data_IF_608364572240
#
_entry.id   IF_608364572240
#
_cell.length_a   1.000
_cell.length_b   1.000
_cell.length_c   1.000
_cell.angle_alpha   90.00
_cell.angle_beta   90.00
_cell.angle_gamma   90.00
#
_symmetry.space_group_name_H-M   'P 1'
#
loop_
_entity.id
_entity.type
_entity.pdbx_description
1 polymer ?
#
# COMPACT_ATOMS: atom_id res chain seq x y z
N UNK A 1 -2.75 -7.53 6.09
CA UNK A 1 -4.35 -6.76 5.59
C UNK A 1 -5.04 -5.48 6.66
N UNK A 2 -5.44 -4.84 5.65
CA UNK A 2 -6.20 -3.52 6.05
C UNK A 2 -7.52 -3.90 5.68
N UNK A 3 -8.53 -2.78 6.23
CA UNK A 3 -9.67 -2.43 5.97
C UNK A 3 -10.47 -1.10 6.49
N UNK A 4 -11.29 -0.48 6.07
CA UNK A 4 -11.90 0.65 6.46
C UNK A 4 -13.23 0.25 6.54
N UNK A 5 -13.59 0.81 7.73
CA UNK A 5 -14.82 0.81 7.91
C UNK A 5 -15.31 2.90 8.26
N UNK A 6 -16.70 3.21 8.03
CA UNK A 6 -16.67 4.69 8.38
C UNK A 6 -17.03 4.47 10.23
N UNK A 7 -17.66 3.58 10.75
CA UNK A 7 -18.04 3.15 12.24
C UNK A 7 -16.77 3.08 12.90
N UNK A 8 -16.12 1.81 12.57
CA UNK A 8 -14.67 1.30 13.44
C UNK A 8 -13.36 1.99 13.04
N UNK A 9 -13.35 2.57 11.78
CA UNK A 9 -12.42 3.30 11.28
C UNK A 9 -11.25 1.69 10.67
N UNK A 10 -10.44 2.07 10.84
CA UNK A 10 -8.76 1.03 9.87
C UNK A 10 -8.68 0.06 11.07
N UNK A 11 -9.18 -1.63 10.11
CA UNK A 11 -8.41 -2.50 11.24
C UNK A 11 -7.11 -2.85 10.13
N UNK A 12 -6.21 -3.54 10.81
CA UNK A 12 -5.01 -3.92 10.16
C UNK A 12 -4.61 -5.15 11.00
N UNK A 13 -3.96 -6.21 10.08
CA UNK A 13 -3.46 -7.43 10.73
C UNK A 13 -2.91 -7.80 9.88
N UNK A 14 -0.95 -8.38 10.85
CA UNK A 14 0.21 -8.56 9.97
C UNK A 14 0.16 -10.50 10.44
N UNK A 15 0.29 -11.54 9.49
CA UNK A 15 0.52 -12.32 10.11
C UNK A 15 2.30 -12.80 9.27
N UNK A 16 2.98 -13.66 10.02
CA UNK A 16 4.37 -14.61 9.53
C UNK A 16 3.70 -16.07 9.11
N UNK A 17 3.70 -15.97 7.81
CA UNK A 17 3.55 -17.12 6.70
C UNK A 17 4.12 -18.26 6.82
N UNK A 18 5.65 -17.70 6.91
CA UNK A 18 6.59 -18.81 6.85
C UNK A 18 6.84 -20.45 6.94
N UNK A 19 5.80 -20.43 8.54
CA UNK A 19 5.52 -22.14 8.39
C UNK A 19 3.74 -21.88 8.72
N UNK A 20 3.37 -21.54 7.74
CA UNK A 20 1.53 -21.41 7.99
C UNK A 20 1.35 -20.91 6.89
N UNK A 21 -0.45 -21.83 6.55
CA UNK A 21 -0.81 -21.78 5.28
C UNK A 21 -1.76 -20.26 5.69
N UNK A 22 -2.09 -19.25 5.02
CA UNK A 22 -2.58 -18.02 4.87
C UNK A 22 -3.73 -18.04 5.20
N UNK A 23 -4.44 -18.75 4.70
CA UNK A 23 -6.43 -19.00 5.43
C UNK A 23 -5.67 -19.65 7.25
N UNK A 24 -5.25 -20.61 7.33
CA UNK A 24 -5.20 -20.96 8.53
C UNK A 24 -4.82 -19.63 9.74
N UNK A 25 -4.30 -18.61 9.34
CA UNK A 25 -3.67 -17.83 9.72
C UNK A 25 -4.93 -15.92 9.79
N UNK A 26 -5.56 -16.07 8.85
CA UNK A 26 -6.29 -15.10 8.95
C UNK A 26 -7.65 -15.54 8.28
N UNK A 27 -8.46 -16.66 8.67
CA UNK A 27 -9.75 -17.14 8.69
C UNK A 27 -10.48 -16.43 9.85
N UNK A 28 -9.65 -17.29 11.03
CA UNK A 28 -10.09 -17.05 12.91
C UNK A 28 -10.11 -15.37 12.79
N UNK A 29 -9.21 -14.49 12.31
CA UNK A 29 -9.87 -12.92 12.18
C UNK A 29 -10.36 -12.11 11.29
N UNK A 30 -11.35 -12.85 10.15
CA UNK A 30 -11.91 -12.96 8.85
C UNK A 30 -13.18 -11.34 9.59
N UNK A 31 -13.77 -11.52 10.84
CA UNK A 31 -14.88 -11.24 11.35
C UNK A 31 -14.73 -9.77 11.90
N UNK A 32 -13.52 -9.27 12.14
CA UNK A 32 -13.12 -8.15 12.21
C UNK A 32 -12.57 -7.56 11.58
N UNK A 33 -12.61 -7.90 10.49
CA UNK A 33 -12.74 -6.68 9.15
C UNK A 33 -13.82 -6.58 8.82
N UNK A 34 -14.08 -5.47 9.02
CA UNK A 34 -15.50 -4.78 8.28
C UNK A 34 -14.84 -3.50 7.25
N UNK A 35 -16.31 -2.96 6.71
CA UNK A 35 -16.03 -2.40 5.72
C UNK A 35 -16.53 -2.52 4.49
N UNK A 36 -16.00 -1.53 3.28
CA UNK A 36 -16.43 -2.37 1.92
C UNK A 36 -15.48 -1.90 0.92
N UNK A 37 -14.17 -1.15 1.91
CA UNK A 37 -12.74 -1.27 1.18
C UNK A 37 -11.88 -1.96 1.38
N UNK A 38 -10.68 -2.58 1.48
CA UNK A 38 -9.17 -3.37 1.72
C UNK A 38 -8.62 -3.40 0.70
N UNK A 39 -6.86 -3.46 1.69
CA UNK A 39 -5.61 -3.73 0.94
C UNK A 39 -5.42 -4.68 1.68
N UNK A 40 -4.49 -5.78 0.83
CA UNK A 40 -3.54 -6.40 1.34
C UNK A 40 -2.46 -6.63 -0.01
N UNK A 41 -1.14 -7.78 1.02
CA UNK A 41 0.12 -7.39 0.69
C UNK A 41 0.79 -9.41 0.75
N UNK A 42 0.95 -9.70 0.33
CA UNK A 42 1.77 -10.92 0.48
C UNK A 42 3.71 -10.41 0.57
N UNK A 43 4.13 -10.55 1.41
CA UNK A 43 5.86 -9.73 1.47
C UNK A 43 6.26 -10.50 2.06
N UNK A 44 7.59 -10.50 1.58
CA UNK A 44 8.97 -11.68 2.43
C UNK A 44 10.13 -10.33 2.80
N UNK A 45 9.71 -9.09 2.89
CA UNK A 45 10.82 -8.73 3.49
C UNK A 45 10.01 -7.83 4.54
N UNK A 46 9.12 -6.60 4.13
CA UNK A 46 8.63 -5.78 5.07
C UNK A 46 7.42 -6.19 5.69
N UNK A 47 6.84 -5.96 6.92
CA UNK A 47 5.78 -5.91 7.80
C UNK A 47 4.77 -4.50 7.07
N UNK A 48 3.98 -5.20 6.51
CA UNK A 48 2.88 -4.75 5.81
C UNK A 48 1.12 -5.08 6.34
N UNK A 49 0.50 -4.36 6.11
CA UNK A 49 0.05 -3.03 5.60
C UNK A 49 1.16 -1.83 6.73
N UNK A 50 1.25 -0.48 6.55
CA UNK A 50 1.37 0.70 7.99
C UNK A 50 0.41 1.58 7.77
N UNK A 51 -0.22 1.56 8.74
CA UNK A 51 -0.84 2.48 9.05
C UNK A 51 -0.63 3.80 9.65
N UNK A 52 -0.80 5.08 8.69
CA UNK A 52 -0.19 6.25 9.07
C UNK A 52 -1.36 6.98 9.66
N UNK A 53 -1.16 8.36 10.33
CA UNK A 53 -1.80 9.02 10.56
C UNK A 53 -1.48 10.30 10.84
N UNK A 54 -1.95 11.24 9.58
CA UNK A 54 -1.12 12.52 9.35
C UNK A 54 -2.30 13.99 9.19
N UNK A 55 -1.64 15.01 8.74
CA UNK A 55 -2.25 16.47 8.00
C UNK A 55 -3.01 15.27 6.76
N UNK A 56 -2.63 14.53 5.34
CA UNK A 56 -3.61 13.72 4.81
C UNK A 56 -4.53 13.12 5.34
N UNK A 57 -4.80 13.06 6.50
CA UNK A 57 -5.94 11.84 7.46
C UNK A 57 -4.85 10.76 7.83
N UNK A 58 -6.06 9.61 7.89
CA UNK A 58 -5.47 8.10 8.21
C UNK A 58 -5.49 7.50 6.99
N UNK A 59 -4.28 6.87 7.09
CA UNK A 59 -4.10 5.72 5.44
C UNK A 59 -3.48 4.62 5.88
N UNK A 60 -3.91 3.47 5.44
CA UNK A 60 -3.45 2.06 5.34
C UNK A 60 -2.33 2.20 4.02
N UNK A 61 -1.24 1.78 3.62
CA UNK A 61 -0.42 1.76 2.75
C UNK A 61 0.35 -0.05 2.76
N UNK A 62 0.40 -0.97 1.56
CA UNK A 62 1.01 -1.27 1.08
C UNK A 62 1.94 -0.88 0.03
N UNK A 63 3.21 -1.37 0.11
CA UNK A 63 4.14 -1.50 -1.07
C UNK A 63 4.86 -2.59 -1.72
N UNK A 64 4.89 -2.56 -3.10
CA UNK A 64 6.31 -3.73 -3.79
C UNK A 64 7.22 -2.55 -4.51
N UNK A 65 8.49 -2.66 -3.34
CA UNK A 65 9.68 -1.44 -3.73
C UNK A 65 10.74 -2.06 -3.62
N UNK A 66 11.67 -1.54 -4.43
CA UNK A 66 13.04 -1.55 -5.06
C UNK A 66 13.50 -0.41 -4.11
N UNK A 67 14.31 -0.01 -2.94
CA UNK A 67 14.58 1.46 -2.56
C UNK A 67 16.56 1.03 -2.74
N UNK A 68 17.21 1.96 -3.18
CA UNK A 68 18.51 1.40 -3.19
C UNK A 68 19.18 2.40 -2.77
N UNK A 69 18.72 4.00 -2.43
CA UNK A 69 18.90 4.94 -1.14
C UNK A 69 18.10 5.02 0.00
N UNK A 70 18.12 3.65 0.67
CA UNK A 70 16.94 3.78 1.63
C UNK A 70 17.68 4.30 2.68
N UNK A 71 19.43 4.43 2.89
CA UNK A 71 20.00 4.75 4.04
C UNK A 71 20.07 6.25 4.18
N UNK A 72 20.12 6.78 2.43
CA UNK A 72 19.92 7.98 2.17
C UNK A 72 18.47 8.83 2.81
N UNK A 73 17.74 8.37 2.56
CA UNK A 73 16.14 9.00 2.60
C UNK A 73 15.78 8.49 4.10
N UNK A 74 16.46 7.58 4.74
CA UNK A 74 15.96 7.43 6.40
C UNK A 74 16.97 8.90 7.33
N UNK A 75 17.93 8.78 6.87
CA UNK A 75 18.99 10.53 7.14
C UNK A 75 18.32 11.57 7.13
N UNK A 76 17.12 11.62 5.98
CA UNK A 76 17.03 12.74 5.18
C UNK A 76 15.89 13.12 6.16
N UNK A 77 15.09 12.02 6.45
CA UNK A 77 14.07 12.26 7.57
C UNK A 77 14.06 12.25 8.78
N UNK A 78 15.50 11.63 8.96
CA UNK A 78 15.53 11.98 10.83
C UNK A 78 15.83 13.18 11.02
N UNK A 79 16.81 14.08 10.07
CA UNK A 79 17.10 14.94 9.99
C UNK A 79 15.73 15.92 9.92
N UNK A 80 14.54 15.97 9.68
CA UNK A 80 13.36 16.63 9.25
C UNK A 80 12.79 16.68 10.35
N UNK A 81 12.91 15.64 11.41
CA UNK A 81 12.70 15.30 13.11
C UNK A 81 11.43 14.13 12.66
N UNK A 82 11.07 13.37 11.33
CA UNK A 82 10.38 12.34 11.02
C UNK A 82 11.00 11.08 11.98
N UNK A 83 9.81 10.11 12.45
CA UNK A 83 10.23 9.16 13.24
C UNK A 83 9.71 7.90 12.31
N UNK A 84 10.59 6.56 12.61
CA UNK A 84 10.24 5.56 12.64
C UNK A 84 9.74 4.46 13.88
N UNK A 85 8.61 3.92 13.12
CA UNK A 85 8.01 3.01 14.39
C UNK A 85 8.06 1.61 14.28
N UNK A 86 8.38 1.45 13.10
CA UNK A 86 8.03 -0.38 12.77
C UNK A 86 9.30 -0.76 11.82
N UNK A 87 9.44 -2.00 12.38
CA UNK A 87 11.28 -2.16 11.99
C UNK A 87 11.10 -3.66 11.04
N UNK A 88 11.48 -3.73 10.54
CA UNK A 88 11.75 -4.67 9.46
C UNK A 88 13.46 -5.91 9.73
N UNK A 89 13.10 -6.69 10.15
CA UNK A 89 14.05 -7.14 10.77
C UNK A 89 15.61 -6.51 10.90
N UNK A 90 15.14 -5.61 11.89
CA UNK A 90 15.63 -4.53 12.72
C UNK A 90 16.68 -3.47 11.99
N UNK A 91 15.97 -3.30 10.86
CA UNK A 91 16.23 -2.57 9.68
C UNK A 91 14.99 -1.47 9.53
N UNK A 92 15.44 -0.26 8.85
CA UNK A 92 13.81 0.70 8.55
C UNK A 92 13.19 -0.26 7.69
N UNK A 93 11.90 -0.36 7.66
CA UNK A 93 10.64 -0.63 6.92
C UNK A 93 11.10 0.43 5.86
N UNK A 94 10.86 -0.17 4.55
CA UNK A 94 10.80 0.55 3.32
C UNK A 94 9.22 1.09 3.15
N UNK A 95 8.24 0.13 3.51
CA UNK A 95 7.14 0.73 3.39
C UNK A 95 6.59 2.25 4.29
N UNK A 96 7.16 1.62 5.75
CA UNK A 96 7.13 3.19 6.44
C UNK A 96 7.83 4.48 6.19
N UNK A 97 9.17 4.05 5.28
CA UNK A 97 9.41 5.07 4.44
C UNK A 97 8.96 5.69 3.57
N UNK A 98 8.64 5.07 2.75
CA UNK A 98 7.30 5.62 1.55
C UNK A 98 6.25 6.43 2.15
N UNK A 99 5.67 5.83 3.22
CA UNK A 99 4.30 6.39 3.93
C UNK A 99 4.96 7.71 4.30
N UNK A 100 6.11 8.18 4.91
CA UNK A 100 6.57 9.23 5.63
C UNK A 100 7.08 10.26 4.45
N UNK A 101 7.42 9.56 3.44
CA UNK A 101 7.88 10.49 1.72
C UNK A 101 6.02 11.01 1.44
N UNK A 102 5.42 10.39 1.68
CA UNK A 102 4.01 10.96 1.39
C UNK A 102 3.63 11.67 1.78
N UNK A 103 3.88 11.90 3.17
CA UNK A 103 3.15 12.86 4.19
C UNK A 103 3.52 14.27 4.15
N UNK A 104 5.21 14.20 3.47
CA UNK A 104 5.51 15.33 2.97
C UNK A 104 5.18 16.47 2.13
N UNK A 105 3.81 15.87 1.13
CA UNK A 105 3.57 16.01 -0.19
C UNK A 105 2.10 16.95 0.39
N UNK A 106 1.58 17.96 0.28
CA UNK A 106 0.39 18.94 0.22
C UNK A 106 -1.26 17.77 0.34
N UNK A 107 -0.96 16.69 -0.83
CA UNK A 107 -2.32 15.91 -1.04
C UNK A 107 -1.18 14.46 -1.27
N UNK A 108 -2.30 13.52 -1.30
CA UNK A 108 -1.83 12.01 -1.72
C UNK A 108 -0.93 12.18 -2.90
N UNK A 109 -1.16 12.54 -4.24
CA UNK A 109 -0.81 12.97 -5.56
C UNK A 109 0.41 13.71 -5.50
N UNK A 110 0.34 14.74 -4.26
CA UNK A 110 1.43 15.01 -5.08
C UNK A 110 2.56 14.43 -3.82
N UNK A 111 2.63 13.56 -2.65
CA UNK A 111 3.42 12.64 -1.90
C UNK A 111 3.75 12.30 -2.37
N UNK A 112 2.82 10.91 -3.29
CA UNK A 112 3.22 10.01 -4.18
C UNK A 112 4.56 10.02 -5.44
N UNK A 113 4.35 11.22 -5.99
CA UNK A 113 5.60 12.21 -7.16
C UNK A 113 6.62 12.54 -6.27
N UNK A 114 6.32 13.26 -4.99
CA UNK A 114 7.90 13.27 -4.51
C UNK A 114 8.33 11.81 -3.92
N UNK A 115 7.41 10.92 -3.80
CA UNK A 115 8.44 9.24 -3.69
C UNK A 115 9.00 8.80 -5.42
N UNK A 116 8.78 9.31 -6.10
CA UNK A 116 8.72 8.89 -7.39
C UNK A 116 10.30 9.98 -8.00
N UNK A 117 10.02 11.09 -7.36
CA UNK A 117 10.88 12.03 -7.56
C UNK A 117 12.78 11.55 -6.96
N UNK A 118 12.41 10.95 -5.38
CA UNK A 118 13.24 10.47 -4.53
C UNK A 118 13.69 9.18 -4.38
N UNK A 119 13.12 8.42 -4.44
CA UNK A 119 13.54 6.88 -4.72
C UNK A 119 14.48 6.76 -6.07
N UNK A 120 15.77 6.13 -5.56
CA UNK A 120 16.72 5.67 -6.82
C UNK A 120 15.89 4.15 -6.43
N UNK A 121 15.23 3.72 -7.03
CA UNK A 121 14.70 2.13 -7.41
C UNK A 121 13.23 1.90 -8.27
N UNK A 122 12.42 1.66 -7.35
CA UNK A 122 10.80 1.25 -8.00
C UNK A 122 10.71 1.25 -6.70
N UNK A 123 8.68 1.16 -6.81
CA UNK A 123 8.23 1.30 -5.89
C UNK A 123 6.43 1.64 -6.39
N UNK A 124 5.79 0.64 -6.63
CA UNK A 124 4.16 0.08 -6.95
C UNK A 124 3.64 0.62 -5.40
N UNK A 125 2.68 1.19 -5.52
CA UNK A 125 1.54 1.20 -4.16
C UNK A 125 0.07 1.06 -4.64
N UNK A 126 -0.63 0.62 -2.53
CA UNK A 126 -1.60 0.54 -2.45
C UNK A 126 -2.16 1.76 -2.02
N UNK A 127 -2.72 2.76 -1.18
CA UNK A 127 -3.32 3.52 -0.05
C UNK A 127 -4.98 3.22 -0.23
N UNK A 128 -5.15 2.66 0.84
CA UNK A 128 -6.45 3.06 1.45
C UNK A 128 -6.34 4.17 2.39
N UNK A 129 -7.37 5.06 2.14
CA UNK A 129 -7.76 5.76 2.41
C UNK A 129 -9.56 6.02 3.07
N UNK A 130 -10.23 6.90 4.01
CA UNK A 130 -11.54 7.32 3.59
C UNK A 130 -12.10 6.45 2.71
N UNK A 131 -11.81 7.46 1.69
CA UNK A 131 -12.40 8.29 0.71
C UNK A 131 -12.14 6.85 -0.23
N UNK A 132 -11.57 5.42 -0.33
CA UNK A 132 -11.04 4.36 -1.13
C UNK A 132 -9.95 4.55 -1.07
N UNK A 133 -9.59 3.82 -2.42
CA UNK A 133 -8.09 3.24 -2.97
C UNK A 133 -7.72 4.13 -3.93
N UNK A 134 -6.57 4.65 -3.71
CA UNK A 134 -5.44 5.02 -4.10
C UNK A 134 -4.35 3.98 -4.97
N UNK A 135 -4.25 4.09 -6.12
CA UNK A 135 -3.82 2.96 -7.19
C UNK A 135 -2.29 3.50 -7.56
N UNK A 136 -0.97 3.34 -7.30
CA UNK A 136 -0.09 3.97 -7.98
C UNK A 136 0.82 2.96 -8.22
N UNK A 137 1.84 3.24 -9.56
CA UNK A 137 2.29 2.45 -10.72
C UNK A 137 3.65 2.86 -10.55
N UNK A 138 4.85 2.40 -10.02
CA UNK A 138 6.29 2.95 -10.18
C UNK A 138 6.43 3.32 -11.46
N UNK A 139 7.36 4.87 -11.59
CA UNK A 139 7.45 5.23 -12.82
C UNK A 139 8.37 4.66 -13.94
N UNK A 140 8.65 3.19 -13.50
CA UNK A 140 9.61 2.79 -14.60
C UNK A 140 8.88 1.13 -15.15
N UNK A 141 7.31 1.53 -14.28
CA UNK A 141 6.42 0.18 -14.77
C UNK A 141 6.96 -1.47 -14.45
N UNK A 142 7.71 -1.58 -13.49
CA UNK A 142 8.32 -2.84 -13.70
C UNK A 142 7.28 -3.57 -12.66
N UNK A 143 6.13 -2.90 -11.79
CA UNK A 143 5.21 -3.48 -10.91
C UNK A 143 4.05 -3.46 -11.66
N UNK A 144 3.42 -4.44 -12.14
CA UNK A 144 2.17 -4.11 -12.79
C UNK A 144 1.05 -3.62 -11.59
N UNK A 145 -0.01 -2.90 -12.79
CA UNK A 145 -1.04 -2.85 -11.14
C UNK A 145 -2.33 -2.82 -12.44
N UNK A 146 -3.54 -3.35 -12.28
CA UNK A 146 -4.52 -3.57 -13.17
C UNK A 146 -5.91 -3.20 -12.41
N UNK A 147 -6.76 -2.48 -13.10
CA UNK A 147 -7.86 -2.52 -12.66
C UNK A 147 -8.79 -3.24 -12.98
N UNK A 148 -9.21 -3.65 -12.54
CA UNK A 148 -10.91 -4.49 -12.77
C UNK A 148 -12.04 -3.37 -12.16
N UNK A 149 -13.29 -4.14 -12.88
CA UNK A 149 -14.19 -3.19 -12.29
C UNK A 149 -15.54 -4.77 -12.70
N UNK A 150 -16.81 -4.27 -11.78
CA UNK A 150 -18.01 -5.21 -11.70
C UNK A 150 -18.86 -3.93 -10.71
N UNK A 151 -19.96 -4.50 -11.27
CA UNK A 151 -21.14 -4.06 -10.62
C UNK A 151 -20.97 -3.40 -9.14
N UNK A 152 -21.48 -2.28 -9.16
CA UNK A 152 -20.57 -1.36 -7.88
C UNK A 152 -19.48 -1.73 -7.15
N UNK A 153 -18.43 -2.44 -7.69
CA UNK A 153 -16.89 -2.61 -7.32
C UNK A 153 -15.54 -1.98 -8.48
N UNK A 154 -14.76 -2.06 -7.34
CA UNK A 154 -13.40 -1.95 -8.12
C UNK A 154 -12.27 -2.37 -7.49
N UNK A 155 -11.58 -3.11 -8.16
CA UNK A 155 -10.15 -3.81 -7.45
C UNK A 155 -8.92 -3.73 -8.29
N UNK A 156 -7.90 -3.46 -7.44
CA UNK A 156 -6.57 -3.32 -8.18
C UNK A 156 -5.65 -4.36 -7.59
N UNK A 157 -4.59 -4.90 -8.60
CA UNK A 157 -4.26 -5.78 -8.60
C UNK A 157 -2.26 -5.92 -9.19
N UNK A 158 -1.74 -6.38 -8.80
CA UNK A 158 -0.32 -7.06 -9.93
C UNK A 158 -0.33 -7.91 -10.35
N UNK A 159 -1.80 -9.15 -10.12
CA UNK A 159 -1.79 -10.34 -10.94
C UNK A 159 -3.20 -10.04 -11.53
N UNK A 160 -3.27 -10.26 -12.55
CA UNK A 160 -4.52 -9.83 -13.58
C UNK A 160 -5.35 -11.33 -13.46
N UNK A 161 -4.98 -12.48 -13.55
CA UNK A 161 -5.26 -13.51 -13.63
C UNK A 161 -6.90 -13.68 -12.21
N UNK A 162 -6.48 -12.54 -11.62
CA UNK A 162 -6.87 -13.05 -10.14
C UNK A 162 -8.23 -12.27 -10.36
N UNK A 163 -8.61 -11.16 -11.24
CA UNK A 163 -9.73 -10.57 -11.91
C UNK A 163 -10.97 -11.36 -12.24
N UNK A 164 -10.73 -12.52 -13.40
CA UNK A 164 -11.70 -12.84 -13.37
C UNK A 164 -11.92 -13.89 -12.73
N UNK A 165 -11.35 -14.74 -12.24
CA UNK A 165 -11.51 -15.38 -10.43
C UNK A 165 -12.14 -15.07 -9.88
N UNK A 166 -12.93 -14.02 -9.79
CA UNK A 166 -13.75 -13.03 -8.87
C UNK A 166 -14.64 -12.00 -9.78
N UNK A 167 -15.16 -12.82 -10.85
CA UNK A 167 -15.64 -11.69 -11.70
C UNK A 167 -16.05 -10.44 -12.05
N UNK A 168 -14.38 -10.16 -12.23
CA UNK A 168 -13.93 -8.89 -12.43
C UNK A 168 -13.59 -8.66 -13.33
N UNK A 169 -14.52 -7.69 -14.65
CA UNK A 169 -13.86 -7.27 -15.98
C UNK A 169 -12.60 -6.69 -15.97
N UNK A 170 -11.34 -6.77 -16.65
CA UNK A 170 -10.42 -5.87 -16.65
C UNK A 170 -10.76 -4.39 -17.13
N UNK A 171 -10.32 -3.45 -16.82
CA UNK A 171 -10.71 -2.02 -17.30
C UNK A 171 -9.85 -1.48 -17.55
N UNK A 172 -8.83 -1.89 -16.64
CA UNK A 172 -7.71 -1.13 -16.79
C UNK A 172 -6.12 -1.17 -16.83
N UNK A 173 -5.33 -1.44 -17.60
CA UNK A 173 -3.75 -1.43 -17.23
C UNK A 173 -3.10 -0.28 -16.51
N UNK A 174 -2.85 -0.52 -15.75
CA UNK A 174 -2.27 1.47 -15.19
C UNK A 174 -0.49 1.44 -15.92
N UNK A 175 -0.30 2.85 -16.04
CA UNK A 175 1.05 3.25 -17.09
C UNK A 175 1.71 3.22 -15.67
N UNK A 176 3.04 3.51 -16.57
CA UNK A 176 4.69 3.71 -15.96
C UNK A 176 4.35 5.27 -14.96
N UNK A 177 4.19 5.47 -13.49
CA UNK A 177 4.20 6.86 -13.10
C UNK A 177 2.90 7.06 -12.87
N UNK A 178 1.53 6.33 -13.40
CA UNK A 178 0.33 6.52 -13.38
C UNK A 178 -0.34 6.42 -11.79
N UNK A 179 -1.18 7.20 -11.63
CA UNK A 179 -1.76 7.05 -10.70
C UNK A 179 -3.27 6.93 -10.24
N UNK A 180 -4.43 6.56 -9.96
CA UNK A 180 -5.52 6.19 -10.25
C UNK A 180 -6.54 6.42 -8.41
N UNK A 181 -7.66 6.83 -8.57
CA UNK A 181 -8.17 6.53 -7.73
C UNK A 181 -9.24 5.67 -8.08
N UNK A 182 -9.99 4.93 -6.72
CA UNK A 182 -11.09 3.85 -7.04
C UNK A 182 -12.17 4.14 -5.83
N UNK A 183 -12.89 4.68 -6.43
CA UNK A 183 -14.21 5.27 -4.98
C UNK A 183 -15.43 4.27 -5.40
#
# INVERSE_FOLDING_TARGET
MATYDKEEGFTRSIHNLENSYFRTKFEPGLPKFKGKAGIGIISDTDAQPIVINSHLGKFAIVTVAKINNLDELEKELLEANMHFSELSSGKTNQTELVALLITQGKDFVEGIENVYNKIKGSCSMLLLTEDGIIAARDKWGRTPIVIGKKDGAYAATSESSSLPNLDYEIEKFIGPGEIVRLR
#
